data_IF_077771622832
#
_entry.id   IF_077771622832
#
_cell.length_a   1.000
_cell.length_b   1.000
_cell.length_c   1.000
_cell.angle_alpha   90.00
_cell.angle_beta   90.00
_cell.angle_gamma   90.00
#
_symmetry.space_group_name_H-M   'P 1'
#
loop_
_entity.id
_entity.type
_entity.pdbx_description
1 polymer ?
#
# COMPACT_ATOMS: atom_id res chain seq x y z
N UNK A 1 -23.33 38.77 9.27
CA UNK A 1 -23.92 37.50 8.88
C UNK A 1 -22.96 37.19 7.53
N UNK A 2 -21.82 36.46 6.62
CA UNK A 2 -21.59 36.95 5.53
C UNK A 2 -22.37 35.50 4.96
N UNK A 3 -23.17 35.84 3.97
CA UNK A 3 -23.78 35.09 3.13
C UNK A 3 -23.48 34.49 1.98
N UNK A 4 -22.99 33.41 1.51
CA UNK A 4 -21.55 32.80 0.45
C UNK A 4 -22.95 32.37 -0.55
N UNK A 5 -22.92 32.25 -1.46
CA UNK A 5 -23.69 32.12 -2.66
C UNK A 5 -22.73 31.02 -3.64
N UNK A 6 -22.54 29.49 -3.49
CA UNK A 6 -21.86 29.28 -4.52
C UNK A 6 -22.69 28.50 -5.86
N UNK A 7 -22.52 28.77 -6.74
CA UNK A 7 -22.89 28.29 -8.23
C UNK A 7 -22.12 27.31 -8.97
N UNK A 8 -22.66 26.18 -9.75
CA UNK A 8 -22.24 25.75 -10.47
C UNK A 8 -22.24 25.30 -11.96
N UNK A 9 -21.51 25.91 -12.75
CA UNK A 9 -21.86 25.94 -14.07
C UNK A 9 -21.24 25.21 -15.09
N UNK A 10 -22.31 24.25 -15.85
CA UNK A 10 -21.48 22.86 -16.73
C UNK A 10 -21.16 24.06 -18.01
N UNK A 11 -20.12 23.86 -18.36
CA UNK A 11 -19.65 23.83 -19.57
C UNK A 11 -19.01 22.92 -20.49
N UNK A 12 -19.83 22.90 -21.47
CA UNK A 12 -19.94 21.96 -22.67
C UNK A 12 -19.54 20.45 -21.77
N UNK A 13 -19.54 19.36 -23.27
CA UNK A 13 -19.32 18.25 -23.02
C UNK A 13 -18.08 17.33 -21.99
N UNK A 14 -18.01 17.43 -20.34
CA UNK A 14 -17.09 16.72 -20.21
C UNK A 14 -16.09 17.90 -19.47
N UNK A 15 -16.14 19.08 -18.95
CA UNK A 15 -16.14 20.01 -18.48
C UNK A 15 -16.84 20.56 -16.81
N UNK A 16 -16.45 20.75 -15.74
CA UNK A 16 -17.20 21.00 -14.76
C UNK A 16 -16.35 22.48 -13.83
N UNK A 17 -17.01 23.73 -14.55
CA UNK A 17 -16.61 24.61 -14.02
C UNK A 17 -17.02 25.09 -12.29
N UNK A 18 -16.44 25.02 -11.47
CA UNK A 18 -17.20 25.45 -10.06
C UNK A 18 -16.44 27.20 -9.86
N UNK A 19 -17.41 27.63 -9.76
CA UNK A 19 -16.90 29.04 -9.14
C UNK A 19 -17.61 29.50 -7.69
N UNK A 20 -16.76 29.73 -7.16
CA UNK A 20 -16.99 30.16 -5.68
C UNK A 20 -16.51 32.08 -5.44
N UNK A 21 -18.21 32.39 -5.17
CA UNK A 21 -17.47 33.93 -4.87
C UNK A 21 -17.80 34.26 -3.52
N UNK A 22 -16.52 34.22 -2.69
CA UNK A 22 -16.45 35.06 -1.22
C UNK A 22 -16.82 36.29 -1.37
N UNK A 23 -17.57 36.90 -0.37
CA UNK A 23 -17.65 38.64 -0.16
C UNK A 23 -16.37 38.80 0.37
N UNK A 24 -16.08 39.91 0.16
CA UNK A 24 -15.00 40.75 0.64
C UNK A 24 -15.96 42.22 1.56
N UNK A 25 -14.83 42.94 2.39
CA UNK A 25 -15.06 44.15 2.86
C UNK A 25 -15.72 45.07 1.84
N UNK A 26 -16.64 46.08 2.68
CA UNK A 26 -17.68 47.09 1.78
C UNK A 26 -16.77 48.65 2.57
N UNK A 27 -15.91 48.73 1.29
CA UNK A 27 -15.85 50.48 1.52
C UNK A 27 -17.08 51.53 0.76
N UNK A 28 -16.78 52.37 1.61
CA UNK A 28 -18.46 53.07 0.74
C UNK A 28 -18.49 53.72 -0.80
N UNK A 29 -17.51 53.22 -1.30
CA UNK A 29 -17.43 53.32 -2.33
C UNK A 29 -16.56 52.52 -3.67
N UNK A 30 -16.19 50.97 -3.18
CA UNK A 30 -15.64 50.44 -3.70
C UNK A 30 -15.76 48.65 -2.71
N UNK A 31 -16.31 48.09 -3.75
CA UNK A 31 -16.16 46.76 -3.49
C UNK A 31 -15.50 45.83 -4.09
N UNK A 32 -14.47 44.86 -2.91
CA UNK A 32 -13.61 44.33 -3.43
C UNK A 32 -14.18 42.74 -3.39
N UNK A 33 -13.93 41.87 -4.80
CA UNK A 33 -14.52 40.39 -4.73
C UNK A 33 -13.32 39.72 -4.94
N UNK A 34 -13.24 38.72 -3.66
CA UNK A 34 -12.10 37.56 -4.10
C UNK A 34 -13.15 36.57 -4.97
N UNK A 35 -12.97 36.18 -6.07
CA UNK A 35 -13.78 35.06 -6.74
C UNK A 35 -12.54 33.85 -7.06
N UNK A 36 -12.67 32.70 -6.83
CA UNK A 36 -11.63 31.10 -7.12
C UNK A 36 -12.55 30.83 -8.02
N UNK A 37 -12.15 30.42 -9.15
CA UNK A 37 -12.22 29.54 -9.87
C UNK A 37 -11.52 28.17 -10.28
N UNK A 38 -12.42 27.21 -10.04
CA UNK A 38 -11.83 25.49 -10.37
C UNK A 38 -12.24 24.82 -11.58
N UNK A 39 -11.37 24.89 -12.61
CA UNK A 39 -11.34 23.69 -13.46
C UNK A 39 -11.57 22.32 -13.19
N UNK A 40 -12.54 22.00 -13.39
CA UNK A 40 -12.46 20.53 -13.04
C UNK A 40 -12.68 19.62 -14.40
N UNK A 41 -11.70 19.48 -15.16
CA UNK A 41 -11.88 18.33 -16.20
C UNK A 41 -12.59 17.04 -16.14
N UNK A 42 -13.51 16.37 -16.36
CA UNK A 42 -13.95 15.47 -16.13
C UNK A 42 -13.35 14.51 -17.07
N UNK A 43 -12.14 14.54 -17.67
CA UNK A 43 -11.42 13.46 -18.25
C UNK A 43 -11.36 12.81 -17.00
N UNK A 44 -12.01 11.61 -16.71
CA UNK A 44 -11.28 10.74 -16.34
C UNK A 44 -10.00 10.28 -17.46
N UNK A 45 -9.22 10.24 -16.68
CA UNK A 45 -7.84 9.94 -17.74
C UNK A 45 -8.70 8.50 -17.89
N UNK A 46 -9.21 8.14 -19.22
CA UNK A 46 -9.55 7.02 -19.48
C UNK A 46 -7.91 6.27 -20.02
N UNK A 47 -7.30 6.06 -19.00
CA UNK A 47 -6.27 4.89 -19.17
C UNK A 47 -6.76 3.70 -18.53
N UNK A 48 -6.30 2.62 -19.76
CA UNK A 48 -6.00 1.67 -19.03
C UNK A 48 -5.36 1.05 -18.00
N UNK A 49 -6.02 0.66 -17.06
CA UNK A 49 -5.08 1.03 -15.93
C UNK A 49 -3.85 -0.42 -15.36
N UNK A 50 -3.52 -0.77 -17.06
CA UNK A 50 -2.54 -1.64 -16.71
C UNK A 50 -0.94 -1.55 -17.46
N UNK A 51 -0.77 -0.07 -17.22
CA UNK A 51 0.65 0.90 -17.80
C UNK A 51 0.95 1.94 -16.57
N UNK A 52 0.12 1.31 -15.08
CA UNK A 52 0.56 2.44 -14.11
C UNK A 52 2.22 1.62 -13.78
N UNK A 53 3.69 1.86 -14.10
CA UNK A 53 4.68 1.75 -14.01
C UNK A 53 5.11 1.68 -12.50
N UNK A 54 4.27 2.17 -11.73
CA UNK A 54 4.81 2.71 -10.07
C UNK A 54 4.62 1.46 -9.26
N UNK A 55 4.80 1.13 -8.49
CA UNK A 55 4.80 -0.26 -7.50
C UNK A 55 4.35 0.39 -6.17
N UNK A 56 3.71 -0.13 -5.31
CA UNK A 56 3.06 0.40 -4.04
C UNK A 56 4.50 -0.63 -2.93
N UNK A 57 4.30 0.23 -1.75
CA UNK A 57 5.84 -0.62 -1.01
C UNK A 57 4.45 -1.28 -0.14
N UNK A 58 4.79 -2.95 0.05
CA UNK A 58 4.00 -3.57 0.97
C UNK A 58 4.89 -4.11 1.68
N UNK A 59 5.08 -3.38 3.34
CA UNK A 59 5.31 -4.11 4.53
C UNK A 59 5.00 -5.31 5.30
N UNK A 60 6.05 -6.42 5.04
CA UNK A 60 5.00 -7.93 5.92
C UNK A 60 6.09 -7.94 7.10
N UNK A 61 5.81 -7.60 8.50
CA UNK A 61 6.09 -7.80 9.68
C UNK A 61 6.66 -9.38 9.62
N UNK A 62 7.34 -10.16 10.20
CA UNK A 62 6.81 -11.54 10.90
C UNK A 62 5.20 -11.78 11.63
N UNK A 63 4.93 -12.73 10.95
CA UNK A 63 3.57 -13.43 10.92
C UNK A 63 3.96 -13.74 13.25
N UNK A 64 2.90 -13.39 13.09
CA UNK A 64 2.02 -13.94 15.07
C UNK A 64 1.21 -15.01 14.73
N UNK A 65 1.88 -15.94 15.98
CA UNK A 65 1.22 -16.89 16.53
C UNK A 65 0.44 -17.32 17.20
N UNK A 66 -0.75 -16.90 17.46
CA UNK A 66 -1.56 -17.12 18.54
C UNK A 66 -1.29 -18.17 19.59
N UNK A 67 -1.09 -19.61 19.25
CA UNK A 67 -0.82 -20.38 20.12
C UNK A 67 0.73 -20.98 20.22
N UNK A 68 1.63 -20.40 20.36
CA UNK A 68 3.09 -21.23 19.58
C UNK A 68 2.89 -22.65 20.38
N UNK A 69 2.24 -23.03 21.09
CA UNK A 69 2.82 -24.67 21.55
C UNK A 69 2.50 -25.62 20.40
N UNK A 70 1.37 -24.90 19.03
CA UNK A 70 0.70 -25.92 18.26
C UNK A 70 2.39 -26.00 17.01
N UNK A 71 3.33 -24.92 16.91
CA UNK A 71 4.46 -25.41 16.31
C UNK A 71 5.45 -26.41 16.24
N UNK A 72 4.83 -26.96 17.71
CA UNK A 72 5.87 -28.12 18.69
C UNK A 72 5.77 -29.44 17.57
N UNK A 73 4.75 -29.77 16.87
CA UNK A 73 4.71 -30.84 15.62
C UNK A 73 5.51 -30.32 14.20
N UNK A 74 6.37 -31.45 14.38
CA UNK A 74 7.08 -30.83 13.05
C UNK A 74 8.30 -29.98 13.48
N UNK A 75 8.39 -29.17 14.82
CA UNK A 75 9.39 -28.04 14.99
C UNK A 75 9.53 -27.07 14.25
N UNK A 76 7.65 -26.86 13.78
CA UNK A 76 8.30 -25.52 12.70
C UNK A 76 7.86 -24.32 13.10
N UNK A 77 8.77 -23.96 14.07
CA UNK A 77 9.04 -22.45 15.17
C UNK A 77 9.29 -21.85 14.13
N UNK A 78 10.26 -21.78 12.66
CA UNK A 78 10.07 -20.96 12.03
C UNK A 78 9.43 -20.08 10.71
N UNK A 79 8.18 -20.98 10.83
CA UNK A 79 6.90 -20.84 10.12
C UNK A 79 6.74 -19.21 10.09
N UNK A 80 6.78 -18.83 10.70
CA UNK A 80 6.23 -17.04 11.44
C UNK A 80 7.24 -16.33 10.14
N UNK A 81 8.44 -16.87 10.49
CA UNK A 81 9.06 -15.87 9.17
C UNK A 81 9.88 -16.03 7.44
N UNK A 82 9.00 -17.64 7.78
CA UNK A 82 8.87 -18.48 5.98
C UNK A 82 8.01 -17.73 5.70
N UNK A 83 6.42 -17.08 6.39
CA UNK A 83 5.57 -17.71 5.83
C UNK A 83 5.32 -15.76 5.24
N UNK A 84 6.06 -14.66 6.27
CA UNK A 84 6.13 -13.53 5.46
C UNK A 84 7.02 -13.53 4.62
N UNK A 85 8.35 -14.27 4.33
CA UNK A 85 9.14 -14.42 3.37
C UNK A 85 8.54 -15.30 2.28
N UNK A 86 7.74 -16.16 1.88
CA UNK A 86 7.21 -16.86 1.21
C UNK A 86 5.99 -15.59 0.48
N UNK A 87 5.25 -15.00 1.40
CA UNK A 87 4.23 -14.60 0.97
C UNK A 87 5.12 -12.63 -0.04
N UNK A 88 6.16 -12.85 0.43
CA UNK A 88 7.03 -11.37 0.01
C UNK A 88 7.72 -11.57 -1.44
N UNK A 89 7.92 -13.25 -1.63
CA UNK A 89 8.56 -13.55 -2.45
C UNK A 89 7.26 -13.56 -3.72
N UNK A 90 5.77 -14.35 -3.51
CA UNK A 90 4.78 -14.30 -4.24
C UNK A 90 4.90 -13.22 -4.35
N UNK A 91 4.15 -12.47 -3.96
CA UNK A 91 4.27 -10.57 -4.18
C UNK A 91 5.04 -10.44 -5.28
N UNK A 92 6.55 -10.48 -5.19
CA UNK A 92 7.03 -9.59 -5.80
C UNK A 92 7.74 -10.33 -7.31
N UNK A 93 7.20 -11.97 -7.33
CA UNK A 93 7.16 -12.46 -8.61
C UNK A 93 5.68 -12.12 -9.49
N UNK A 94 4.91 -11.84 -8.74
CA UNK A 94 3.25 -11.57 -9.52
C UNK A 94 2.81 -9.97 -9.54
N UNK A 95 3.45 -9.14 -8.61
CA UNK A 95 3.28 -7.88 -8.43
C UNK A 95 3.60 -7.10 -9.54
N UNK A 96 2.76 -6.51 -10.46
CA UNK A 96 2.97 -5.24 -11.41
C UNK A 96 3.13 -3.92 -10.88
N UNK A 97 1.57 -4.20 -9.45
CA UNK A 97 1.49 -2.74 -9.56
C UNK A 97 1.61 -2.69 -7.90
N UNK A 98 2.95 -3.60 -6.79
CA UNK A 98 3.21 -3.44 -5.91
C UNK A 98 4.49 -4.67 -5.73
N UNK A 99 5.43 -3.94 -4.72
CA UNK A 99 6.24 -5.01 -3.95
C UNK A 99 6.06 -4.85 -2.68
N UNK A 100 6.81 -6.33 -2.24
CA UNK A 100 6.73 -6.74 -0.85
C UNK A 100 8.01 -6.79 -0.46
N UNK A 101 8.13 -5.99 0.81
CA UNK A 101 9.25 -6.09 1.78
C UNK A 101 8.97 -6.99 3.35
N UNK A 102 9.85 -8.18 3.83
CA UNK A 102 10.21 -8.43 4.71
C UNK A 102 10.50 -7.56 6.60
N UNK A 103 10.28 -8.04 7.44
CA UNK A 103 10.60 -6.83 8.16
C UNK A 103 10.47 -7.99 9.26
N UNK A 104 12.19 -8.59 9.91
CA UNK A 104 12.41 -9.24 10.97
C UNK A 104 11.85 -9.08 12.38
N UNK A 105 11.58 -8.02 12.81
CA UNK A 105 10.87 -7.78 13.57
C UNK A 105 8.96 -7.62 13.24
N UNK A 106 8.55 -8.36 14.33
CA UNK A 106 6.93 -8.67 14.94
C UNK A 106 6.48 -6.59 15.19
N UNK A 107 5.63 -6.38 14.51
CA UNK A 107 5.47 -5.49 14.94
C UNK A 107 3.76 -5.11 15.94
N UNK A 108 4.23 -5.19 17.21
CA UNK A 108 3.50 -6.19 17.92
C UNK A 108 2.55 -4.63 18.28
N UNK A 109 1.39 -5.38 18.84
CA UNK A 109 0.20 -4.72 18.92
C UNK A 109 -0.42 -3.44 17.90
N UNK A 110 -0.43 -3.57 16.82
CA UNK A 110 -0.63 -2.72 15.80
C UNK A 110 -2.02 -3.18 15.26
N UNK A 111 -2.65 -4.43 15.39
CA UNK A 111 -3.66 -5.01 15.30
C UNK A 111 -4.63 -3.88 16.76
N UNK A 112 -4.34 -3.57 18.16
CA UNK A 112 -4.99 -2.73 18.97
C UNK A 112 -4.52 -1.48 18.69
N UNK A 113 -3.63 -0.93 18.01
CA UNK A 113 -3.48 0.03 18.13
C UNK A 113 -4.75 1.27 16.97
N UNK A 114 -4.62 2.57 17.63
CA UNK A 114 -5.58 3.59 16.70
C UNK A 114 -5.14 3.52 15.65
N UNK A 115 -6.18 4.04 14.98
CA UNK A 115 -5.67 4.00 12.97
C UNK A 115 -4.86 4.95 12.75
N UNK A 116 -4.42 6.32 13.43
CA UNK A 116 -3.51 7.23 13.85
C UNK A 116 -1.85 6.93 14.04
N UNK A 117 -2.08 5.72 15.31
CA UNK A 117 -1.00 5.52 15.81
C UNK A 117 -0.33 4.18 15.07
N UNK A 118 -1.19 3.64 14.48
CA UNK A 118 -0.78 2.77 12.79
C UNK A 118 -0.27 3.02 11.85
N UNK A 119 -0.56 4.20 11.34
CA UNK A 119 -0.53 5.52 10.17
C UNK A 119 0.79 5.69 10.66
N UNK A 120 1.56 6.00 11.85
CA UNK A 120 2.25 6.68 11.89
C UNK A 120 3.67 5.55 12.09
N UNK A 121 3.15 4.48 12.12
CA UNK A 121 3.74 3.50 12.50
C UNK A 121 4.56 3.14 11.18
N UNK A 122 3.39 2.89 10.18
CA UNK A 122 3.95 2.13 9.20
C UNK A 122 4.34 3.60 8.04
N UNK A 123 3.89 4.79 8.42
CA UNK A 123 4.72 5.84 7.69
C UNK A 123 5.85 5.96 8.07
N UNK A 124 6.16 5.43 9.29
CA UNK A 124 7.78 5.81 10.05
C UNK A 124 8.78 4.54 8.98
N UNK A 125 7.92 3.49 8.71
CA UNK A 125 8.90 2.43 8.35
C UNK A 125 8.89 3.05 6.24
N UNK A 126 8.78 4.41 6.25
CA UNK A 126 8.75 4.17 4.53
C UNK A 126 8.19 3.52 3.62
N UNK A 127 6.92 2.56 4.14
CA UNK A 127 6.35 1.64 3.24
C UNK A 127 4.50 2.16 3.31
N UNK A 128 4.28 2.26 2.34
CA UNK A 128 2.59 2.63 2.10
C UNK A 128 1.58 1.42 2.45
N UNK A 129 1.97 0.30 2.59
CA UNK A 129 0.99 -0.31 3.11
C UNK A 129 1.50 -1.45 4.22
N UNK A 130 0.41 -1.77 5.06
CA UNK A 130 1.28 -2.74 6.25
C UNK A 130 0.00 -4.14 6.08
N UNK A 131 0.74 -5.55 5.54
CA UNK A 131 0.23 -6.54 5.45
C UNK A 131 0.43 -7.30 6.85
N UNK A 132 -0.58 -7.58 7.57
CA UNK A 132 -0.17 -8.25 8.94
C UNK A 132 -0.65 -9.73 8.21
N UNK A 133 -0.23 -10.50 9.39
CA UNK A 133 -0.46 -11.98 8.97
C UNK A 133 -0.41 -12.70 11.01
N UNK A 134 -1.49 -13.08 11.41
CA UNK A 134 -1.81 -13.67 12.44
C UNK A 134 -2.09 -15.15 12.15
N UNK A 135 -1.52 -16.40 12.92
CA UNK A 135 -1.38 -17.82 12.71
C UNK A 135 -2.77 -18.11 13.87
N UNK A 136 -3.61 -17.70 13.78
CA UNK A 136 -4.94 -18.18 14.61
C UNK A 136 -5.16 -19.46 15.33
N UNK A 137 -4.69 -20.50 14.39
CA UNK A 137 -5.20 -22.38 14.29
C UNK A 137 -4.26 -22.86 13.22
N UNK A 138 -2.82 -23.53 14.24
CA UNK A 138 -1.63 -24.09 13.43
C UNK A 138 -1.69 -25.94 13.94
N UNK A 139 -2.75 -26.35 14.63
CA UNK A 139 -2.92 -27.27 15.05
C UNK A 139 -2.59 -28.83 14.58
N UNK A 140 -2.25 -29.74 14.75
CA UNK A 140 -2.43 -31.25 14.34
C UNK A 140 -3.06 -32.56 14.89
N UNK A 141 -4.07 -32.75 14.46
CA UNK A 141 -4.73 -34.15 14.62
C UNK A 141 -4.06 -34.90 15.64
N UNK A 142 -4.59 -35.78 15.99
CA UNK A 142 -3.75 -36.83 16.54
C UNK A 142 -3.46 -38.11 15.66
N UNK A 143 -2.19 -38.43 15.74
CA UNK A 143 -1.39 -39.58 15.14
C UNK A 143 -2.35 -40.72 15.65
N UNK A 144 -2.63 -41.42 14.81
CA UNK A 144 -3.22 -42.78 14.93
C UNK A 144 -2.12 -44.18 14.57
N UNK A 145 -2.14 -45.15 15.43
CA UNK A 145 -1.40 -46.04 15.33
C UNK A 145 -1.99 -47.37 14.71
N UNK A 146 -1.65 -48.05 13.68
CA UNK A 146 -2.22 -49.32 13.13
C UNK A 146 -1.31 -50.31 13.26
N UNK A 147 -1.66 -51.88 13.37
CA UNK A 147 -0.81 -53.01 13.40
C UNK A 147 0.18 -52.96 14.59
N UNK A 148 -0.76 -53.21 16.08
CA UNK A 148 0.64 -53.30 17.05
C UNK A 148 1.39 -51.61 17.25
N UNK A 149 1.76 -50.94 16.23
CA UNK A 149 1.98 -49.55 16.55
C UNK A 149 3.71 -49.65 15.50
N UNK A 150 3.45 -50.76 14.20
CA UNK A 150 3.75 -50.62 13.27
C UNK A 150 3.74 -49.67 12.19
N UNK A 151 3.02 -48.97 12.09
CA UNK A 151 2.84 -47.89 11.08
C UNK A 151 1.49 -46.79 11.71
N UNK A 152 1.69 -45.48 11.32
CA UNK A 152 1.38 -44.42 11.44
C UNK A 152 0.33 -43.75 10.58
N UNK A 153 -0.58 -43.00 11.05
CA UNK A 153 -1.40 -42.80 10.22
C UNK A 153 -0.71 -41.04 10.35
N UNK A 154 -1.15 -40.27 8.45
CA UNK A 154 -0.67 -38.55 8.26
C UNK A 154 -1.78 -38.38 9.08
N UNK A 155 -1.30 -37.67 10.64
CA UNK A 155 -2.97 -36.78 10.50
C UNK A 155 -3.30 -35.27 10.33
N UNK A 156 -4.49 -34.99 9.90
CA UNK A 156 -4.90 -34.19 9.49
C UNK A 156 -4.03 -32.26 10.05
N UNK A 157 -3.26 -31.28 9.58
CA UNK A 157 -2.98 -30.39 10.40
C UNK A 157 -3.96 -28.93 9.56
N UNK A 158 -3.88 -28.16 10.61
CA UNK A 158 -5.41 -27.61 10.37
C UNK A 158 -4.12 -25.97 10.32
N UNK A 159 -5.08 -25.22 9.39
CA UNK A 159 -4.20 -23.69 8.78
C UNK A 159 -5.72 -22.47 9.33
N UNK A 160 -5.91 -22.20 10.07
CA UNK A 160 -6.55 -20.64 10.14
C UNK A 160 -5.69 -19.44 9.83
N UNK A 161 -5.38 -18.78 9.18
CA UNK A 161 -4.76 -17.43 9.07
C UNK A 161 -5.63 -16.42 9.08
N UNK A 162 -5.81 -15.36 9.80
CA UNK A 162 -5.87 -13.91 9.87
C UNK A 162 -4.86 -12.97 8.98
N UNK A 163 -5.45 -12.40 7.78
CA UNK A 163 -4.31 -11.25 7.19
C UNK A 163 -5.49 -10.17 7.01
N UNK A 164 -4.60 -9.02 7.20
CA UNK A 164 -5.28 -7.46 7.52
C UNK A 164 -4.49 -6.89 6.10
N UNK A 165 -4.90 -5.88 5.15
CA UNK A 165 -3.87 -5.35 5.04
C UNK A 165 -4.60 -4.03 5.55
N UNK A 166 -3.52 -2.96 5.83
CA UNK A 166 -3.83 -1.34 6.42
C UNK A 166 -3.10 -0.30 5.50
N UNK A 167 -3.91 0.78 5.12
CA UNK A 167 -3.40 1.99 4.69
C UNK A 167 -2.24 2.56 5.41
N UNK A 168 -1.05 2.99 5.10
CA UNK A 168 -0.12 4.02 5.40
C UNK A 168 -0.56 5.13 5.92
N UNK A 169 -1.44 5.48 5.32
CA UNK A 169 -1.52 7.14 5.32
C UNK A 169 -2.76 7.67 6.27
N UNK A 170 -4.03 7.00 6.52
CA UNK A 170 -4.83 6.54 6.93
C UNK A 170 -4.86 5.24 8.41
N UNK A 171 -4.03 4.62 8.52
CA UNK A 171 -3.99 3.96 9.17
C UNK A 171 -5.02 2.55 9.66
N UNK A 172 -6.23 2.78 8.37
CA UNK A 172 -7.46 2.18 8.47
C UNK A 172 -7.03 0.48 7.61
N UNK A 173 -7.91 -0.95 7.93
CA UNK A 173 -7.62 -1.91 7.45
C UNK A 173 -8.43 -1.47 5.94
N UNK A 174 -8.03 -2.10 4.76
CA UNK A 174 -8.59 -1.81 3.62
C UNK A 174 -8.91 -3.07 2.75
N UNK A 175 -8.52 -4.18 3.49
CA UNK A 175 -9.11 -5.53 2.93
C UNK A 175 -8.51 -6.23 4.48
N UNK A 176 -9.11 -7.48 4.31
CA UNK A 176 -9.28 -8.69 5.66
C UNK A 176 -9.87 -10.34 4.84
N UNK A 177 -9.50 -10.91 5.50
CA UNK A 177 -9.36 -12.02 5.33
C UNK A 177 -8.95 -13.21 6.38
N UNK A 178 -10.21 -14.27 6.96
CA UNK A 178 -9.67 -15.46 7.49
C UNK A 178 -9.87 -16.31 6.35
N UNK A 179 -8.96 -17.03 6.20
CA UNK A 179 -8.70 -18.24 4.99
C UNK A 179 -8.18 -19.59 6.40
N UNK A 180 -8.95 -20.46 6.02
CA UNK A 180 -9.45 -21.65 6.95
C UNK A 180 -8.89 -22.61 5.79
N UNK A 181 -7.69 -23.73 6.09
CA UNK A 181 -7.48 -24.54 5.40
C UNK A 181 -7.15 -25.77 6.24
N UNK A 182 -7.04 -26.77 6.03
CA UNK A 182 -6.17 -28.40 6.34
C UNK A 182 -6.28 -29.54 5.52
N UNK A 183 -5.06 -29.79 5.31
CA UNK A 183 -4.09 -30.96 5.01
C UNK A 183 -3.55 -32.09 5.38
N UNK A 184 -3.39 -33.06 5.06
CA UNK A 184 -2.41 -34.04 5.52
C UNK A 184 -1.04 -33.82 6.08
N UNK A 185 -0.59 -33.89 7.24
CA UNK A 185 0.48 -33.86 8.11
C UNK A 185 1.46 -35.20 7.32
N UNK A 186 2.19 -34.99 6.12
CA UNK A 186 2.64 -35.96 5.55
C UNK A 186 4.60 -36.49 6.38
N UNK A 187 4.69 -36.48 7.41
CA UNK A 187 5.56 -36.64 8.71
C UNK A 187 5.48 -36.91 9.93
N UNK A 188 6.48 -38.04 10.31
CA UNK A 188 6.42 -38.92 11.19
C UNK A 188 6.16 -38.04 12.63
N UNK A 189 5.44 -38.06 13.86
CA UNK A 189 5.83 -37.70 15.28
C UNK A 189 6.74 -36.98 15.65
N UNK A 190 7.68 -37.53 15.43
CA UNK A 190 9.06 -36.90 16.02
C UNK A 190 10.05 -36.65 15.05
N UNK A 191 9.48 -36.12 13.68
CA UNK A 191 10.66 -35.53 12.75
C UNK A 191 10.41 -34.55 12.96
N UNK A 192 11.64 -34.26 13.09
CA UNK A 192 11.92 -31.99 12.77
C UNK A 192 12.00 -31.87 11.28
N UNK A 193 10.78 -31.01 10.94
CA UNK A 193 10.79 -30.55 9.65
C UNK A 193 11.11 -29.32 9.11
N UNK A 194 12.29 -29.09 8.04
CA UNK A 194 12.87 -27.65 8.09
C UNK A 194 11.62 -27.66 6.85
N UNK A 195 11.62 -26.42 6.93
CA UNK A 195 10.14 -25.73 6.08
C UNK A 195 11.07 -25.02 4.89
N UNK A 196 11.92 -25.00 4.78
CA UNK A 196 13.11 -24.57 3.51
C UNK A 196 13.48 -25.87 3.10
N UNK A 197 13.24 -27.15 3.14
CA UNK A 197 13.78 -28.24 2.75
C UNK A 197 12.57 -28.94 1.44
N UNK A 198 13.10 -29.13 0.35
CA UNK A 198 12.39 -29.91 -0.59
C UNK A 198 11.43 -30.91 -0.10
N UNK A 199 11.33 -31.81 0.90
CA UNK A 199 11.14 -32.72 1.12
C UNK A 199 9.49 -32.24 1.57
N UNK A 200 9.82 -30.66 2.30
CA UNK A 200 8.75 -29.91 2.61
C UNK A 200 7.55 -29.26 2.23
N UNK A 201 8.48 -28.40 1.01
CA UNK A 201 8.01 -28.01 -0.34
C UNK A 201 7.19 -28.52 -0.74
N UNK A 202 7.18 -29.66 -1.19
CA UNK A 202 6.72 -30.79 -1.94
C UNK A 202 5.61 -31.22 -1.45
N UNK A 203 5.10 -31.66 0.17
CA UNK A 203 4.42 -32.03 0.66
C UNK A 203 3.35 -31.73 0.25
N UNK A 204 2.02 -31.95 0.91
CA UNK A 204 0.51 -31.42 0.77
C UNK A 204 0.59 -30.27 1.55
N UNK A 205 0.72 -30.30 2.66
CA UNK A 205 1.03 -29.14 3.81
C UNK A 205 1.87 -28.16 3.01
N UNK A 206 2.83 -28.34 2.24
CA UNK A 206 3.66 -27.19 1.80
C UNK A 206 3.13 -26.22 0.50
N UNK A 207 2.68 -27.77 -0.18
CA UNK A 207 1.97 -26.69 -1.31
C UNK A 207 0.67 -26.40 -1.01
N UNK A 208 -0.07 -26.58 -0.09
CA UNK A 208 -1.29 -25.66 0.57
C UNK A 208 -0.83 -24.47 1.06
N UNK A 209 0.43 -24.41 1.86
CA UNK A 209 0.79 -22.93 1.99
C UNK A 209 1.68 -21.84 0.96
N UNK A 210 2.11 -22.61 -0.48
CA UNK A 210 2.38 -22.17 -1.21
C UNK A 210 1.26 -20.90 -1.53
N UNK A 211 0.37 -22.25 -2.23
CA UNK A 211 -0.45 -21.94 -2.98
C UNK A 211 -1.45 -20.57 -2.09
N UNK A 212 -1.77 -21.07 -0.74
CA UNK A 212 -2.40 -19.73 -0.44
C UNK A 212 -1.44 -18.24 -0.25
N UNK A 213 -0.22 -18.52 0.13
CA UNK A 213 0.61 -17.34 -0.07
C UNK A 213 0.38 -16.35 -1.92
N UNK A 214 0.37 -17.38 -2.72
CA UNK A 214 -0.13 -16.81 -3.94
C UNK A 214 -1.35 -16.48 -4.39
N UNK A 215 -2.32 -16.56 -3.02
CA UNK A 215 -3.91 -16.11 -3.96
C UNK A 215 -3.62 -15.07 -2.93
N UNK A 216 -2.88 -15.21 -1.81
CA UNK A 216 -2.93 -13.44 -0.94
C UNK A 216 -2.39 -12.55 -1.65
N UNK A 217 -1.43 -12.61 -2.32
CA UNK A 217 -0.46 -11.98 -2.91
C UNK A 217 -1.27 -11.54 -4.13
N UNK A 218 -1.94 -12.47 -4.94
CA UNK A 218 -2.80 -11.81 -6.07
C UNK A 218 -3.91 -10.50 -5.44
N UNK A 219 -4.39 -11.40 -4.13
CA UNK A 219 -5.81 -10.33 -3.90
C UNK A 219 -5.20 -8.90 -3.38
N UNK A 220 -4.11 -8.90 -2.59
CA UNK A 220 -3.65 -7.67 -2.40
C UNK A 220 -3.35 -6.91 -3.45
N UNK A 221 -2.64 -7.42 -4.77
CA UNK A 221 -2.25 -6.29 -5.65
C UNK A 221 -3.49 -6.01 -6.71
N UNK A 222 -4.66 -7.25 -6.58
CA UNK A 222 -6.14 -6.21 -7.02
C UNK A 222 -6.41 -4.78 -5.80
N UNK A 223 -6.61 -5.41 -5.16
CA UNK A 223 -6.93 -4.18 -4.12
C UNK A 223 -6.34 -3.09 -4.41
N UNK A 224 -4.51 -2.78 -4.33
CA UNK A 224 -3.53 -1.79 -4.21
C UNK A 224 -3.95 -0.89 -5.84
N UNK A 225 -3.86 -1.72 -6.66
CA UNK A 225 -4.54 -1.44 -8.19
C UNK A 225 -5.28 -0.58 -8.36
N UNK A 226 -6.42 -0.94 -7.75
CA UNK A 226 -7.07 0.14 -7.36
C UNK A 226 -7.77 1.27 -7.07
N UNK A 227 -6.18 1.77 -6.26
CA UNK A 227 -5.79 2.86 -5.53
C UNK A 227 -4.71 3.85 -6.22
N UNK A 228 -5.08 4.97 -6.18
CA UNK A 228 -3.78 6.15 -6.43
C UNK A 228 -3.03 5.54 -5.53
N UNK A 229 -1.42 5.57 -6.04
CA UNK A 229 -0.03 5.63 -5.43
C UNK A 229 -0.10 7.17 -4.60
N UNK A 230 0.21 7.35 -3.04
CA UNK A 230 -0.10 8.04 -2.18
C UNK A 230 1.48 7.56 -1.67
N UNK A 231 2.09 8.96 -1.02
CA UNK A 231 3.33 9.50 -0.59
C UNK A 231 3.13 10.56 0.41
N UNK A 232 3.86 10.46 1.90
CA UNK A 232 3.78 11.35 2.20
C UNK A 232 5.48 12.51 2.04
N UNK A 233 5.06 13.55 2.13
CA UNK A 233 5.96 15.10 1.99
C UNK A 233 7.04 14.44 3.39
N UNK A 234 8.58 14.14 3.70
CA UNK A 234 8.83 13.88 4.79
C UNK A 234 9.67 14.94 5.29
N UNK A 235 10.82 16.07 4.08
CA UNK A 235 11.26 17.16 4.64
C UNK A 235 11.03 18.33 3.21
N UNK A 236 10.42 19.24 3.80
CA UNK A 236 10.22 20.50 3.29
C UNK A 236 11.35 21.49 3.80
N UNK A 237 12.51 21.93 3.48
CA UNK A 237 13.73 23.11 4.15
C UNK A 237 13.99 23.52 2.48
N UNK A 238 13.71 24.40 2.51
CA UNK A 238 13.93 25.59 1.15
C UNK A 238 13.17 25.16 -0.18
N UNK A 239 13.92 24.99 -1.09
CA UNK A 239 13.56 24.06 -2.22
C UNK A 239 13.67 23.06 -2.71
N UNK A 240 13.97 21.87 -1.20
CA UNK A 240 14.37 20.89 -1.54
C UNK A 240 13.29 19.96 -0.23
N UNK A 241 12.46 19.29 -1.35
CA UNK A 241 11.41 18.20 -0.97
C UNK A 241 11.92 16.76 -1.24
N UNK A 242 11.48 16.02 0.11
CA UNK A 242 11.72 14.43 -0.72
C UNK A 242 10.54 13.63 -0.24
N UNK A 243 10.17 12.63 -1.02
CA UNK A 243 8.75 11.88 -1.13
C UNK A 243 9.96 10.35 -0.74
N UNK A 244 9.13 9.56 0.19
CA UNK A 244 9.59 8.32 0.27
C UNK A 244 8.88 7.32 -0.99
N UNK A 245 9.23 7.90 -1.89
CA UNK A 245 8.95 6.86 -3.14
C UNK A 245 10.55 7.29 -3.95
N UNK A 246 10.90 5.50 -4.63
CA UNK A 246 12.09 5.62 -5.09
C UNK A 246 12.30 5.35 -6.41
N UNK A 247 13.14 4.41 -6.71
CA UNK A 247 13.59 3.44 -8.18
C UNK A 247 12.85 2.60 -7.92
N UNK A 248 12.91 2.04 -6.66
CA UNK A 248 12.09 0.57 -6.38
C UNK A 248 10.65 0.65 -6.52
N UNK A 249 9.55 2.19 -6.43
CA UNK A 249 8.41 2.12 -6.55
C UNK A 249 8.20 2.53 -8.35
N UNK A 250 9.43 2.15 -9.32
CA UNK A 250 9.07 2.35 -10.48
C UNK A 250 9.11 4.15 -11.32
N UNK A 251 9.55 4.85 -10.02
CA UNK A 251 9.95 6.42 -10.48
C UNK A 251 11.63 6.73 -11.18
N UNK A 252 11.52 7.39 -12.20
CA UNK A 252 12.49 8.06 -12.66
C UNK A 252 12.79 8.83 -12.88
N UNK A 253 13.86 9.60 -13.22
CA UNK A 253 14.16 11.20 -12.92
C UNK A 253 14.17 11.72 -14.20
N UNK A 254 13.14 12.95 -14.46
CA UNK A 254 12.50 13.88 -15.31
C UNK A 254 10.89 13.16 -15.11
N UNK A 255 10.32 12.54 -14.31
CA UNK A 255 9.13 11.98 -13.66
C UNK A 255 8.08 13.56 -13.19
N UNK A 256 7.12 13.47 -13.73
CA UNK A 256 6.40 14.41 -13.26
C UNK A 256 4.71 14.18 -11.98
N UNK A 257 5.28 14.77 -11.10
CA UNK A 257 4.01 14.14 -9.82
C UNK A 257 3.25 15.53 -9.54
N UNK A 258 2.20 15.06 -9.47
CA UNK A 258 1.18 15.81 -8.55
C UNK A 258 0.69 15.89 -7.56
N UNK A 259 1.00 16.75 -6.73
CA UNK A 259 0.90 16.97 -5.49
C UNK A 259 -0.81 17.53 -4.74
N UNK A 260 -1.18 16.61 -3.65
CA UNK A 260 -2.21 17.30 -3.10
C UNK A 260 -2.27 18.38 -1.70
N UNK A 261 -1.84 19.18 -1.51
CA UNK A 261 -2.59 19.81 -0.19
C UNK A 261 -2.94 19.02 0.93
N UNK A 262 -2.43 19.05 2.15
CA UNK A 262 -3.18 17.87 3.15
C UNK A 262 -4.82 18.53 3.36
N UNK A 263 -5.48 17.89 3.89
CA UNK A 263 -7.01 18.29 3.61
C UNK A 263 -7.36 19.32 4.92
N UNK A 264 -6.17 19.69 5.70
CA UNK A 264 -6.76 20.28 6.87
C UNK A 264 -7.03 21.56 6.64
N UNK A 265 -6.60 22.01 5.26
CA UNK A 265 -6.91 24.03 4.50
C UNK A 265 -8.42 23.31 4.01
N UNK A 266 -9.57 24.21 4.54
CA UNK A 266 -10.99 24.02 4.46
C UNK A 266 -11.36 24.61 2.91
N UNK A 267 -10.65 25.28 2.20
CA UNK A 267 -10.37 25.42 1.24
C UNK A 267 -9.74 25.85 -0.19
N UNK A 268 -8.59 25.31 0.21
CA UNK A 268 -7.16 25.05 -1.29
C UNK A 268 -7.06 23.56 -1.32
N UNK A 269 -7.83 23.09 -2.53
CA UNK A 269 -7.33 21.79 -3.17
C UNK A 269 -5.90 22.62 -4.05
N UNK A 270 -5.30 22.53 -3.41
CA UNK A 270 -4.07 23.50 -4.38
C UNK A 270 -3.13 22.04 -4.99
N UNK A 271 -2.90 22.17 -5.90
CA UNK A 271 -2.39 21.25 -6.82
C UNK A 271 -1.22 21.07 -7.16
N UNK A 272 -0.18 21.38 -6.93
CA UNK A 272 1.62 21.82 -7.24
C UNK A 272 1.79 20.00 -8.42
N UNK A 273 2.42 20.50 -10.10
CA UNK A 273 3.10 19.48 -10.69
C UNK A 273 4.67 19.64 -10.04
N UNK A 274 5.13 19.15 -9.87
CA UNK A 274 6.58 18.50 -9.41
C UNK A 274 7.41 17.60 -10.00
N UNK A 275 9.07 17.99 -10.15
CA UNK A 275 9.59 17.06 -11.28
C UNK A 275 10.50 16.37 -10.31
N UNK A 276 10.51 15.17 -10.46
CA UNK A 276 11.49 14.16 -9.77
C UNK A 276 13.40 14.75 -10.72
N UNK A 277 14.10 15.22 -9.22
CA UNK A 277 15.58 15.72 -9.84
C UNK A 277 16.36 14.80 -9.42
N UNK A 278 16.24 14.25 -8.54
CA UNK A 278 17.48 12.75 -8.03
C UNK A 278 16.41 11.48 -7.56
N UNK A 279 16.97 10.68 -7.62
CA UNK A 279 16.22 9.17 -7.05
C UNK A 279 17.78 8.31 -6.59
N UNK A 280 16.94 7.60 -5.36
CA UNK A 280 17.33 7.31 -4.75
C UNK A 280 16.73 5.97 -4.77
N UNK A 281 17.02 4.37 -4.52
CA UNK A 281 16.38 3.58 -4.17
C UNK A 281 14.86 3.41 -3.59
N UNK A 282 14.46 4.03 -2.42
CA UNK A 282 13.68 4.45 -1.79
C UNK A 282 12.72 5.57 -1.58
N UNK A 283 13.50 6.64 -1.89
CA UNK A 283 13.41 8.57 -1.88
C UNK A 283 13.70 8.98 -2.72
N UNK A 284 13.13 10.15 -3.96
CA UNK A 284 13.29 11.24 -4.33
C UNK A 284 13.40 12.07 -4.19
N UNK A 285 14.46 12.75 -4.69
CA UNK A 285 14.00 14.63 -4.76
C UNK A 285 13.30 14.94 -5.65
N UNK A 286 12.22 16.20 -5.50
CA UNK A 286 11.67 16.83 -6.11
C UNK A 286 11.69 18.43 -6.09
N UNK A 287 11.23 18.54 -7.01
CA UNK A 287 11.57 20.51 -7.08
C UNK A 287 9.84 20.94 -7.64
N UNK A 288 9.51 22.09 -7.39
CA UNK A 288 8.33 22.38 -7.55
C UNK A 288 8.93 23.26 -8.97
N UNK A 289 7.99 23.34 -9.95
CA UNK A 289 7.56 23.55 -11.16
C UNK A 289 7.37 24.89 -11.06
N UNK A 290 8.20 26.13 -11.03
CA UNK A 290 7.81 27.98 -11.08
C UNK A 290 7.07 28.34 -12.15
N UNK A 291 6.49 28.06 -12.99
CA UNK A 291 5.39 28.29 -13.82
C UNK A 291 4.01 28.87 -13.38
N UNK A 292 4.00 28.23 -12.29
CA UNK A 292 2.86 28.48 -11.25
C UNK A 292 3.21 28.47 -10.02
N UNK A 293 2.35 29.49 -9.53
CA UNK A 293 3.06 30.43 -7.83
C UNK A 293 3.52 28.97 -6.81
N UNK A 294 4.44 28.63 -6.06
CA UNK A 294 4.71 27.94 -5.68
C UNK A 294 3.94 27.75 -4.59
N UNK A 295 3.10 26.51 -4.05
CA UNK A 295 2.19 26.09 -3.03
C UNK A 295 3.74 25.94 -2.10
N UNK A 296 3.07 26.74 -0.76
CA UNK A 296 3.76 26.71 1.02
C UNK A 296 3.51 25.25 1.04
N UNK A 297 4.31 23.74 0.42
CA UNK A 297 4.54 22.52 1.02
C UNK A 297 5.45 22.24 2.59
N UNK A 298 4.01 21.94 3.33
CA UNK A 298 4.33 21.39 4.70
C UNK A 298 4.90 19.70 4.56
N UNK A 299 5.98 19.41 5.85
CA UNK A 299 6.50 17.95 6.02
C UNK A 299 4.81 17.45 6.16
N UNK A 300 4.46 16.39 5.86
CA UNK A 300 3.12 15.56 5.97
C UNK A 300 2.11 15.66 5.19
N UNK A 301 2.37 16.97 4.10
CA UNK A 301 1.73 16.83 2.73
C UNK A 301 1.85 15.51 2.05
N UNK A 302 0.43 15.16 1.30
CA UNK A 302 0.42 13.91 0.53
C UNK A 302 0.48 14.32 -0.84
N UNK A 303 1.41 13.35 -1.53
CA UNK A 303 1.61 13.48 -3.07
C UNK A 303 0.78 11.94 -3.75
N UNK A 304 0.51 12.42 -4.32
CA UNK A 304 -0.51 11.40 -5.28
C UNK A 304 -0.28 11.31 -6.73
N UNK A 305 0.14 10.68 -6.82
CA UNK A 305 0.75 9.95 -8.52
C UNK A 305 -0.14 9.80 -9.31
N UNK A 306 -0.41 10.25 -10.13
CA UNK A 306 -1.53 10.27 -11.47
C UNK A 306 -0.95 8.85 -11.70
N UNK A 307 -2.57 8.31 -11.84
CA UNK A 307 -2.20 6.59 -12.43
C UNK A 307 -1.69 6.34 -13.93
N UNK A 308 -1.44 7.33 -14.45
CA UNK A 308 -0.97 7.24 -15.65
C UNK A 308 0.38 8.37 -15.62
N UNK A 309 1.96 7.84 -16.12
CA UNK A 309 2.66 8.87 -16.36
C UNK A 309 1.93 9.76 -17.88
N UNK A 310 2.34 10.85 -17.53
CA UNK A 310 1.96 11.44 -19.12
C UNK A 310 3.28 11.42 -19.81
N UNK A 311 2.88 11.09 -21.44
CA UNK A 311 4.31 10.92 -22.00
C UNK A 311 4.59 12.38 -22.13
N UNK A 312 5.30 12.71 -22.27
CA UNK A 312 5.63 14.27 -23.25
C UNK A 312 5.46 13.60 -24.67
N UNK A 313 4.37 14.22 -25.49
CA UNK A 313 4.14 14.45 -26.18
C UNK A 313 5.55 14.75 -27.33
N UNK A 314 5.90 14.42 -28.37
CA UNK A 314 7.46 14.68 -28.75
C UNK A 314 6.94 15.78 -29.37
N UNK A 315 7.58 16.88 -29.53
CA UNK A 315 7.20 18.37 -30.00
C UNK A 315 7.42 17.86 -31.66
N UNK A 316 6.14 18.22 -32.17
CA UNK A 316 5.63 18.73 -33.78
C UNK A 316 6.74 19.63 -34.04
N UNK A 317 7.89 18.70 -34.95
CA UNK A 317 9.07 19.94 -35.74
C UNK A 317 7.97 20.48 -36.51
N UNK A 318 7.62 21.80 -36.52
CA UNK A 318 7.18 22.71 -37.07
C UNK A 318 8.18 22.69 -38.48
N UNK A 319 7.57 22.21 -39.52
CA UNK A 319 8.18 22.77 -40.60
C UNK A 319 7.56 23.48 -41.42
#
# INVERSE_FOLDING_TARGET
MRRFTTRCFKFGLGSLLTLSLGALAEEPNRVTVEMGAVLGAIAQPSCIASDSQYRASVLIPKVQVKHPSQLRVGQVFEIETWLAAQLARSMNQVGQQSYARTQAKALEHLAKASDDARAQRISASGDQYLLQLELVDFSTGPYKSFVGGLFESSPQRNMVLSVNLYDGTSGRAIWNKVIERQEDWDFSRDEAVSLNSRKFQRSDFGKLLSATTDWIAAEVNSVIQQRPLRAPLRQSSGNRLYVDLGAEHGLKIGDKLQLKGAANKPFEQQTATVTVVDLESRRARIVQDWSVVPLALNSGDTLELPICKQSEEPASNAD
#
